data_IF_230642440477
#
_entry.id   IF_230642440477
#
_cell.length_a   1.000
_cell.length_b   1.000
_cell.length_c   1.000
_cell.angle_alpha   90.00
_cell.angle_beta   90.00
_cell.angle_gamma   90.00
#
_symmetry.space_group_name_H-M   'P 1'
#
loop_
_entity.id
_entity.type
_entity.pdbx_description
1 polymer ?
#
# COMPACT_ATOMS: atom_id res chain seq x y z
N UNK A 1 16.01 -13.84 -3.33
CA UNK A 1 15.76 -14.33 -2.02
C UNK A 1 14.76 -13.10 -1.90
N UNK A 2 13.64 -14.21 -1.84
CA UNK A 2 11.92 -13.16 -1.14
C UNK A 2 11.63 -13.18 0.31
N UNK A 3 11.43 -11.82 0.77
CA UNK A 3 10.80 -12.15 2.21
C UNK A 3 9.69 -12.70 2.64
N UNK A 4 9.73 -13.91 3.58
CA UNK A 4 9.01 -15.11 3.87
C UNK A 4 8.01 -14.48 4.59
N UNK A 5 8.39 -13.17 5.68
CA UNK A 5 7.00 -12.77 6.61
C UNK A 5 6.69 -11.34 5.90
N UNK A 6 5.37 -11.27 5.56
CA UNK A 6 5.01 -10.13 5.49
C UNK A 6 3.68 -9.48 6.51
N UNK A 7 3.91 -7.93 6.83
CA UNK A 7 3.27 -7.77 7.42
C UNK A 7 2.39 -6.52 6.62
N UNK A 8 1.29 -7.17 6.24
CA UNK A 8 -0.08 -6.85 5.64
C UNK A 8 -0.46 -5.23 6.47
N UNK A 9 -0.31 -3.88 6.20
CA UNK A 9 -1.32 -3.25 6.77
C UNK A 9 -2.20 -1.81 6.27
N UNK A 10 -3.26 -1.47 6.84
CA UNK A 10 -3.77 -0.49 6.15
C UNK A 10 -4.27 0.27 7.59
N UNK A 11 -4.57 1.97 7.14
CA UNK A 11 -4.74 2.64 8.09
C UNK A 11 -6.12 3.31 7.58
N UNK A 12 -6.82 3.88 8.26
CA UNK A 12 -8.06 4.53 8.18
C UNK A 12 -7.92 6.01 9.29
N UNK A 13 -7.94 6.86 8.17
CA UNK A 13 -7.40 8.32 8.69
C UNK A 13 -8.67 9.42 9.16
N UNK A 14 -8.34 10.44 9.82
CA UNK A 14 -9.50 12.16 9.70
C UNK A 14 -9.74 12.50 8.37
N UNK A 15 -8.83 12.65 7.92
CA UNK A 15 -8.18 12.88 6.38
C UNK A 15 -7.11 12.44 5.74
N UNK A 16 -6.21 13.52 4.42
CA UNK A 16 -5.20 13.45 3.90
C UNK A 16 -3.67 13.77 4.68
N UNK A 17 -3.84 14.37 4.94
CA UNK A 17 -2.99 15.72 5.41
C UNK A 17 -2.37 15.29 6.79
N UNK A 18 -1.33 14.29 6.90
CA UNK A 18 -0.83 13.51 8.50
C UNK A 18 0.00 14.56 9.47
N UNK A 19 -0.26 16.30 8.85
CA UNK A 19 0.37 17.13 9.99
C UNK A 19 -0.85 17.91 10.78
N UNK A 20 -2.40 17.60 10.07
CA UNK A 20 -3.35 18.16 11.08
C UNK A 20 -4.25 16.85 11.12
N UNK A 21 -4.60 15.81 10.69
CA UNK A 21 -5.36 14.89 10.35
C UNK A 21 -4.67 13.83 11.24
N UNK A 22 -5.29 12.45 11.70
CA UNK A 22 -4.93 11.48 12.84
C UNK A 22 -5.27 10.20 12.05
N UNK A 23 -4.37 9.06 12.22
CA UNK A 23 -5.08 8.03 12.25
C UNK A 23 -5.74 7.30 12.71
N UNK A 24 -6.82 6.87 12.70
CA UNK A 24 -8.17 6.01 13.65
C UNK A 24 -8.21 4.66 13.70
N UNK A 25 -8.02 4.46 12.85
CA UNK A 25 -7.88 2.76 12.42
C UNK A 25 -6.35 1.52 11.72
N UNK A 26 -6.40 0.82 12.42
CA UNK A 26 -5.37 -0.04 12.01
C UNK A 26 -5.26 -1.23 11.72
N UNK A 27 -5.70 -1.98 10.69
CA UNK A 27 -5.45 -3.12 9.83
C UNK A 27 -4.41 -3.71 9.85
N UNK A 28 -3.69 -4.89 10.84
CA UNK A 28 -2.50 -5.82 10.30
C UNK A 28 -2.82 -7.38 10.09
N UNK A 29 -2.03 -8.15 9.21
CA UNK A 29 -2.17 -9.75 9.14
C UNK A 29 -0.58 -9.65 8.57
N UNK A 30 -0.06 -10.83 9.65
CA UNK A 30 0.63 -11.38 9.85
C UNK A 30 0.77 -12.53 8.82
N UNK A 31 1.22 -12.42 7.41
CA UNK A 31 1.14 -12.96 6.19
C UNK A 31 2.75 -14.20 5.68
N UNK A 32 2.62 -15.33 5.83
CA UNK A 32 3.80 -16.45 5.25
C UNK A 32 3.61 -16.91 4.11
N UNK A 33 4.59 -16.17 3.43
CA UNK A 33 4.56 -16.26 2.02
C UNK A 33 4.85 -17.74 1.76
N UNK A 34 5.72 -18.44 1.72
CA UNK A 34 5.97 -19.81 1.67
C UNK A 34 4.66 -20.85 1.59
N UNK A 35 3.99 -20.65 3.01
CA UNK A 35 2.38 -21.13 2.89
C UNK A 35 1.34 -20.93 2.20
N UNK A 36 1.24 -19.90 2.14
CA UNK A 36 0.37 -18.56 1.87
C UNK A 36 -0.93 -18.96 2.44
N UNK A 37 -0.24 -18.62 3.60
CA UNK A 37 -1.06 -18.59 5.16
C UNK A 37 -1.28 -17.57 6.02
N UNK A 38 -1.84 -17.04 6.36
CA UNK A 38 -2.75 -15.71 7.19
C UNK A 38 -2.10 -16.48 9.32
N UNK A 39 -0.85 -15.84 9.77
CA UNK A 39 -0.38 -16.05 10.97
C UNK A 39 -1.13 -15.89 12.17
N UNK A 40 -1.41 -14.19 11.84
CA UNK A 40 -1.77 -13.74 12.79
C UNK A 40 -2.48 -12.63 12.55
N UNK A 41 -3.95 -11.51 12.64
CA UNK A 41 -4.49 -10.68 12.51
C UNK A 41 -5.17 -9.66 13.61
N UNK A 42 -4.52 -8.56 13.22
CA UNK A 42 -5.92 -7.50 14.49
C UNK A 42 -6.23 -6.30 13.82
N UNK A 43 -7.42 -5.42 14.38
CA UNK A 43 -7.67 -4.39 14.05
C UNK A 43 -7.91 -3.70 15.18
N UNK A 44 -7.76 -2.35 15.62
CA UNK A 44 -8.25 -1.41 16.44
C UNK A 44 -8.27 0.26 16.09
N UNK A 45 -9.14 0.86 16.92
CA UNK A 45 -9.23 1.74 16.43
C UNK A 45 -8.40 2.86 17.77
N UNK A 46 -8.23 4.11 17.40
CA UNK A 46 -7.81 5.25 17.92
C UNK A 46 -8.32 6.22 18.25
N UNK A 47 -8.46 6.77 19.63
CA UNK A 47 -9.55 8.09 19.61
C UNK A 47 -8.98 8.92 18.86
N UNK A 48 -10.18 9.80 18.71
CA UNK A 48 -9.94 10.85 17.90
C UNK A 48 -11.49 11.24 18.27
N UNK A 49 -11.40 12.87 18.52
CA UNK A 49 -12.51 13.72 18.51
C UNK A 49 -13.26 13.67 17.34
N UNK A 50 -12.63 14.23 16.33
CA UNK A 50 -13.60 14.22 15.27
C UNK A 50 -13.41 13.20 14.10
N UNK A 51 -13.79 13.48 13.04
CA UNK A 51 -13.67 12.04 11.63
C UNK A 51 -14.09 13.27 10.43
N UNK A 52 -13.44 14.21 9.80
CA UNK A 52 -13.81 14.36 8.49
C UNK A 52 -14.05 13.42 7.70
N UNK A 53 -13.44 12.40 7.19
CA UNK A 53 -13.75 11.35 6.42
C UNK A 53 -14.30 9.85 6.85
N UNK A 54 -15.60 10.88 7.55
CA UNK A 54 -16.50 9.88 8.22
C UNK A 54 -17.37 8.94 7.27
N UNK A 55 -17.52 9.61 6.32
CA UNK A 55 -18.43 9.69 5.12
C UNK A 55 -17.83 8.61 4.17
N UNK A 56 -16.33 8.26 4.25
CA UNK A 56 -15.71 7.42 3.21
C UNK A 56 -15.52 5.74 4.26
N UNK A 57 -15.06 6.22 5.52
CA UNK A 57 -14.44 4.79 6.10
C UNK A 57 -15.82 4.75 7.26
N UNK A 58 -16.74 5.18 7.55
CA UNK A 58 -17.70 5.07 8.13
C UNK A 58 -17.85 4.55 9.59
N UNK A 59 -16.58 5.16 10.70
CA UNK A 59 -16.21 5.26 11.80
C UNK A 59 -16.26 6.38 12.58
N UNK A 60 -17.63 7.03 12.92
CA UNK A 60 -17.90 7.58 13.65
C UNK A 60 -16.89 7.81 15.12
N UNK A 61 -16.52 9.34 15.43
CA UNK A 61 -15.65 9.54 15.89
C UNK A 61 -16.10 9.55 17.48
N UNK A 62 -17.03 9.36 18.06
CA UNK A 62 -17.60 8.75 18.90
C UNK A 62 -17.33 7.17 19.68
N UNK A 63 -17.61 6.03 18.60
CA UNK A 63 -17.13 5.13 18.38
C UNK A 63 -15.60 5.07 19.43
N UNK A 64 -14.45 5.94 18.31
CA UNK A 64 -13.32 5.77 18.73
C UNK A 64 -12.76 5.71 20.15
N UNK A 65 -13.51 6.77 20.57
CA UNK A 65 -13.37 7.49 21.61
C UNK A 65 -14.06 6.48 22.91
N UNK A 66 -14.62 5.48 22.65
CA UNK A 66 -15.07 3.88 23.64
C UNK A 66 -13.70 3.20 24.28
N UNK A 67 -13.61 2.66 25.45
CA UNK A 67 -12.57 2.55 26.50
C UNK A 67 -12.63 0.71 25.67
N UNK A 68 -10.98 0.49 25.16
CA UNK A 68 -11.16 -0.15 24.43
C UNK A 68 -9.26 -0.67 24.95
N UNK A 69 -8.80 -1.75 25.04
CA UNK A 69 -7.45 -2.03 25.16
C UNK A 69 -5.98 -1.42 24.59
N UNK A 70 -6.01 -0.23 24.28
CA UNK A 70 -5.31 0.53 22.79
C UNK A 70 -3.86 -0.09 22.84
N UNK A 71 -3.23 0.00 24.57
CA UNK A 71 -1.87 0.03 24.85
C UNK A 71 -1.24 -1.49 24.19
N UNK A 72 -2.02 -2.31 24.71
CA UNK A 72 -2.19 -3.90 24.11
C UNK A 72 -2.40 -4.03 23.12
N UNK A 73 -3.30 -3.45 22.59
CA UNK A 73 -3.06 -3.48 20.80
C UNK A 73 -1.66 -2.89 20.06
N UNK A 74 -1.11 -1.93 20.44
CA UNK A 74 -0.51 -1.23 20.31
C UNK A 74 1.33 -2.43 20.52
N UNK A 75 1.11 -2.81 21.30
CA UNK A 75 1.99 -3.76 21.70
C UNK A 75 2.05 -5.09 20.97
N UNK A 76 0.95 -5.38 20.99
CA UNK A 76 0.74 -6.42 19.51
C UNK A 76 1.30 -5.98 18.16
N UNK A 77 0.72 -4.82 18.06
CA UNK A 77 1.28 -4.23 16.32
C UNK A 77 2.53 -4.35 16.71
N UNK A 78 3.52 -4.11 17.51
CA UNK A 78 5.04 -4.05 17.85
C UNK A 78 5.63 -5.64 17.41
N UNK A 79 4.64 -6.57 18.51
CA UNK A 79 5.49 -7.74 17.65
C UNK A 79 5.37 -8.32 16.60
N UNK A 80 4.31 -7.83 16.32
CA UNK A 80 3.35 -8.50 14.37
C UNK A 80 5.05 -7.79 13.59
N UNK A 81 5.11 -6.54 13.39
CA UNK A 81 6.20 -5.79 12.90
C UNK A 81 7.16 -6.09 13.24
N UNK A 82 8.09 -6.53 14.38
CA UNK A 82 8.95 -7.20 14.34
C UNK A 82 9.51 -9.12 14.01
N UNK A 83 7.62 -9.79 14.08
CA UNK A 83 7.87 -10.88 13.23
C UNK A 83 7.99 -10.81 12.03
N UNK A 84 7.96 -9.80 11.55
CA UNK A 84 7.80 -9.40 9.87
C UNK A 84 9.69 -8.98 9.06
N UNK A 85 9.08 -9.47 7.81
CA UNK A 85 10.74 -9.32 7.52
C UNK A 85 10.71 -7.63 5.99
N UNK A 86 9.35 -7.57 6.39
CA UNK A 86 8.88 -6.48 5.40
C UNK A 86 7.56 -6.07 5.55
N UNK A 87 7.06 -4.33 5.58
CA UNK A 87 5.23 -4.19 5.54
C UNK A 87 5.16 -3.60 4.36
N UNK A 88 3.51 -4.50 4.01
CA UNK A 88 3.23 -4.12 2.66
C UNK A 88 1.84 -2.82 2.61
N UNK A 89 1.16 -2.40 2.22
CA UNK A 89 0.57 -1.55 2.04
C UNK A 89 -0.21 -1.30 0.54
N UNK A 90 -1.24 -0.36 0.40
CA UNK A 90 -1.40 -1.09 -0.83
C UNK A 90 -1.80 0.76 -0.95
N UNK A 91 -1.39 1.67 -1.78
CA UNK A 91 -0.74 3.11 -1.88
C UNK A 91 0.41 3.21 -0.11
N UNK A 92 1.24 2.52 -0.26
CA UNK A 92 2.34 2.81 1.43
C UNK A 92 2.39 3.96 1.49
N UNK A 93 2.54 4.90 0.66
CA UNK A 93 3.05 5.95 0.35
C UNK A 93 2.01 6.87 1.66
N UNK A 94 1.13 6.34 1.97
CA UNK A 94 0.07 7.04 2.47
C UNK A 94 0.13 6.43 3.84
N UNK A 95 0.04 5.13 3.84
CA UNK A 95 0.22 4.67 5.26
C UNK A 95 1.40 4.48 6.44
N UNK A 96 2.43 4.68 5.13
CA UNK A 96 3.78 4.60 6.22
C UNK A 96 4.00 6.07 6.75
N UNK A 97 3.23 7.36 6.33
CA UNK A 97 3.16 8.56 6.85
C UNK A 97 2.71 8.83 8.73
N UNK A 98 1.76 7.94 8.69
CA UNK A 98 1.25 7.87 10.32
C UNK A 98 1.87 6.80 11.27
N UNK A 99 2.79 6.01 10.53
CA UNK A 99 4.06 5.40 11.88
C UNK A 99 5.29 6.03 12.18
N UNK A 100 5.14 6.15 13.44
CA UNK A 100 6.36 7.07 13.97
C UNK A 100 5.16 8.15 14.90
N UNK A 101 3.96 8.47 14.39
CA UNK A 101 3.18 9.64 15.36
C UNK A 101 2.43 8.70 16.19
N UNK A 102 2.44 9.49 17.46
CA UNK A 102 1.85 8.42 18.74
C UNK A 102 0.54 8.07 18.31
N UNK A 103 -0.12 7.17 18.06
CA UNK A 103 0.49 6.21 19.05
C UNK A 103 0.99 5.21 18.23
N UNK A 104 1.07 5.35 17.10
CA UNK A 104 1.41 3.92 16.43
C UNK A 104 3.33 4.20 16.46
N UNK A 105 3.73 2.92 16.95
CA UNK A 105 5.20 2.97 16.52
C UNK A 105 6.01 3.59 15.16
N UNK A 106 7.10 3.36 15.45
CA UNK A 106 8.25 3.71 14.46
C UNK A 106 8.65 2.01 13.94
N UNK A 107 9.05 2.11 12.53
CA UNK A 107 9.07 1.43 11.60
C UNK A 107 10.14 0.83 10.99
N UNK A 108 11.11 0.16 11.33
CA UNK A 108 12.41 0.27 10.63
C UNK A 108 12.69 -1.00 9.56
N UNK A 109 11.90 -1.61 9.21
CA UNK A 109 11.46 -2.29 8.38
C UNK A 109 11.23 -2.03 6.88
N UNK A 110 11.48 -2.37 5.80
CA UNK A 110 11.38 -1.71 4.33
C UNK A 110 9.91 -1.93 4.44
N UNK A 111 9.54 -1.04 3.34
CA UNK A 111 8.10 -0.77 3.20
C UNK A 111 7.91 -1.69 1.58
N UNK A 112 6.65 -2.24 0.97
CA UNK A 112 6.75 -2.15 -0.48
C UNK A 112 5.18 -2.15 -0.87
N UNK A 113 4.80 -1.67 -1.60
CA UNK A 113 3.43 -0.83 -1.83
C UNK A 113 3.06 -1.87 -2.95
N UNK A 114 1.91 -2.56 -2.97
CA UNK A 114 1.42 -3.49 -3.84
C UNK A 114 0.76 -2.99 -4.49
N UNK A 115 0.33 -0.98 -4.88
CA UNK A 115 -0.22 -0.96 -6.23
C UNK A 115 0.68 -0.04 -6.91
N UNK A 116 2.05 0.28 -6.62
CA UNK A 116 3.00 1.29 -7.23
C UNK A 116 4.04 -0.03 -7.11
N UNK A 117 4.65 -0.51 -6.16
CA UNK A 117 6.00 -1.54 -7.00
C UNK A 117 5.93 -2.44 -7.29
N UNK A 118 4.64 -3.53 -6.96
CA UNK A 118 3.70 -4.54 -7.97
C UNK A 118 3.47 -4.72 -9.28
N UNK A 119 3.96 -4.94 -9.93
CA UNK A 119 3.54 -4.84 -11.50
C UNK A 119 2.76 -6.63 -11.95
N UNK A 120 1.77 -6.01 -11.20
CA UNK A 120 1.02 -7.56 -11.59
C UNK A 120 0.35 -8.41 -13.03
N UNK A 121 0.34 -9.14 -13.32
CA UNK A 121 0.27 -10.12 -14.22
C UNK A 121 -0.76 -9.37 -15.32
N UNK A 122 -0.47 -9.67 -16.59
CA UNK A 122 -0.98 -8.70 -17.67
C UNK A 122 -2.34 -9.36 -17.99
N UNK A 123 -2.54 -11.04 -17.81
CA UNK A 123 -3.96 -12.05 -17.70
C UNK A 123 -4.61 -11.55 -16.70
N UNK A 124 -4.36 -10.77 -16.22
CA UNK A 124 -5.04 -10.08 -14.94
C UNK A 124 -6.38 -8.73 -15.58
N UNK A 125 -5.67 -8.12 -17.01
CA UNK A 125 -6.25 -6.92 -17.03
C UNK A 125 -6.47 -6.02 -16.27
N UNK A 126 -5.77 -5.82 -15.66
CA UNK A 126 -5.52 -4.89 -14.07
C UNK A 126 -4.98 -3.72 -14.93
N UNK A 127 -5.49 -2.56 -14.70
CA UNK A 127 -4.97 -0.66 -15.09
C UNK A 127 -3.09 -1.03 -13.94
N UNK A 128 -2.66 0.12 -14.79
CA UNK A 128 -1.23 0.22 -13.89
C UNK A 128 -1.37 0.10 -12.59
N UNK A 129 -1.98 1.09 -11.87
CA UNK A 129 -2.48 1.31 -10.44
C UNK A 129 -3.98 0.89 -9.95
N UNK A 130 -3.50 -0.23 -9.92
CA UNK A 130 -5.27 -0.96 -9.55
C UNK A 130 -5.23 -0.52 -7.98
N UNK A 131 -6.95 -0.48 -7.62
CA UNK A 131 -7.07 -0.66 -6.21
C UNK A 131 -6.98 -1.83 -5.72
N UNK A 132 -7.42 -2.09 -4.47
CA UNK A 132 -7.15 -3.22 -3.75
C UNK A 132 -8.61 -3.83 -4.36
N UNK A 133 -9.41 -3.22 -4.32
CA UNK A 133 -11.13 -3.66 -5.15
C UNK A 133 -10.85 -4.56 -6.50
N UNK A 134 -10.07 -3.77 -7.12
CA UNK A 134 -9.53 -4.29 -8.67
C UNK A 134 -8.72 -5.61 -8.55
N UNK A 135 -7.81 -5.89 -7.77
CA UNK A 135 -7.12 -6.74 -7.32
C UNK A 135 -7.92 -8.11 -6.64
N UNK A 136 -8.90 -7.94 -5.90
CA UNK A 136 -9.58 -8.42 -5.26
C UNK A 136 -10.57 -9.56 -6.28
N UNK A 137 -11.15 -8.26 -7.09
CA UNK A 137 -11.80 -9.05 -8.04
C UNK A 137 -11.35 -9.85 -9.59
N UNK A 138 -10.31 -9.34 -10.02
CA UNK A 138 -9.09 -10.15 -10.37
C UNK A 138 -9.06 -11.31 -10.04
N UNK A 139 -8.57 -11.58 -8.51
CA UNK A 139 -8.16 -13.08 -8.28
C UNK A 139 -9.39 -13.61 -7.83
N UNK A 140 -10.72 -13.18 -8.18
CA UNK A 140 -11.83 -13.99 -7.75
C UNK A 140 -12.05 -13.74 -6.49
N UNK A 141 -11.78 -12.88 -5.65
CA UNK A 141 -11.97 -12.27 -4.09
C UNK A 141 -13.29 -11.55 -3.83
N UNK A 142 -14.16 -12.18 -3.39
CA UNK A 142 -15.72 -11.60 -2.94
C UNK A 142 -15.33 -10.51 -2.44
N UNK A 143 -15.74 -9.20 -2.51
CA UNK A 143 -15.54 -8.04 -1.69
C UNK A 143 -17.23 -7.91 -1.54
N UNK A 144 -17.19 -7.24 -0.09
CA UNK A 144 -18.27 -6.72 0.49
C UNK A 144 -18.46 -5.63 1.38
N UNK A 145 -17.31 -5.07 1.75
CA UNK A 145 -17.81 -4.00 2.79
C UNK A 145 -15.90 -3.07 2.31
N UNK A 146 -15.42 -2.45 1.84
CA UNK A 146 -14.19 -1.93 1.48
C UNK A 146 -14.42 -0.51 2.77
N UNK A 147 -13.20 0.08 2.98
CA UNK A 147 -13.03 1.22 4.16
C UNK A 147 -12.68 0.77 5.14
N UNK A 148 -12.54 0.11 5.76
CA UNK A 148 -12.22 -0.77 6.72
C UNK A 148 -11.23 -1.04 6.78
N UNK A 149 -9.84 -0.91 7.31
CA UNK A 149 -8.60 -1.34 7.27
C UNK A 149 -7.94 -2.57 7.71
N UNK A 150 -8.81 -3.62 8.19
CA UNK A 150 -8.88 -4.90 8.34
C UNK A 150 -9.25 -5.58 7.51
N UNK A 151 -10.34 -5.18 6.58
CA UNK A 151 -10.69 -5.72 5.40
C UNK A 151 -10.05 -5.41 4.39
N UNK A 152 -9.38 -4.18 4.04
CA UNK A 152 -8.57 -3.77 2.85
C UNK A 152 -7.51 -4.61 2.83
N UNK A 153 -6.72 -4.94 4.45
CA UNK A 153 -5.82 -6.02 4.75
C UNK A 153 -6.17 -7.60 4.28
N UNK A 154 -7.61 -7.70 4.22
CA UNK A 154 -8.05 -9.17 4.04
C UNK A 154 -7.87 -9.54 2.68
N UNK A 155 -8.47 -8.69 1.83
CA UNK A 155 -8.70 -8.70 0.51
C UNK A 155 -7.19 -8.47 0.06
N UNK A 156 -5.90 -8.01 0.14
CA UNK A 156 -4.58 -8.24 -0.21
C UNK A 156 -4.15 -9.38 -0.13
N UNK A 157 -4.21 -9.48 1.56
CA UNK A 157 -3.62 -11.39 1.77
C UNK A 157 -4.33 -12.35 1.00
N UNK A 158 -6.19 -12.24 1.00
CA UNK A 158 -6.59 -13.00 -0.49
C UNK A 158 -5.71 -13.41 -1.93
N UNK A 159 -6.04 -12.04 -2.41
CA UNK A 159 -5.20 -11.80 -3.59
C UNK A 159 -3.91 -12.64 -3.46
N UNK A 160 -2.51 -12.19 -2.23
CA UNK A 160 -1.67 -13.03 -2.32
C UNK A 160 -1.19 -14.38 -2.28
N UNK A 161 -2.72 -15.06 -1.75
CA UNK A 161 -2.84 -16.28 -1.54
C UNK A 161 -3.31 -16.96 -2.94
N UNK A 162 -3.53 -16.44 -3.75
CA UNK A 162 -4.42 -16.96 -5.06
C UNK A 162 -3.02 -16.60 -6.09
N UNK A 163 -1.96 -15.31 -6.03
CA UNK A 163 -0.89 -15.49 -6.70
C UNK A 163 -0.08 -16.15 -6.85
N UNK A 164 0.05 -16.90 -7.83
CA UNK A 164 0.99 -17.99 -8.29
C UNK A 164 2.44 -17.33 -8.39
N UNK A 165 2.45 -16.14 -8.71
CA UNK A 165 3.89 -14.74 -8.99
C UNK A 165 4.06 -14.27 -8.24
N UNK A 166 3.26 -14.85 -6.88
CA UNK A 166 3.88 -13.56 -5.58
C UNK A 166 4.89 -13.72 -5.30
N UNK A 167 5.71 -14.63 -5.11
CA UNK A 167 7.45 -14.55 -5.03
C UNK A 167 8.67 -13.36 -6.21
N UNK A 168 8.08 -13.46 -7.46
CA UNK A 168 8.53 -12.80 -8.12
C UNK A 168 7.84 -11.77 -7.99
N UNK A 169 6.73 -11.32 -7.47
CA UNK A 169 6.40 -10.07 -7.80
C UNK A 169 7.01 -9.03 -6.56
N UNK A 170 7.03 -9.85 -5.12
CA UNK A 170 7.94 -9.38 -3.97
C UNK A 170 9.11 -8.91 -4.60
N UNK A 171 10.24 -9.77 -5.57
CA UNK A 171 11.48 -9.21 -5.61
C UNK A 171 11.88 -8.32 -6.16
N UNK A 172 10.99 -8.52 -7.66
CA UNK A 172 10.73 -7.22 -8.18
C UNK A 172 10.60 -5.48 -7.61
N UNK A 173 9.34 -6.24 -6.47
CA UNK A 173 8.67 -4.74 -5.94
C UNK A 173 9.67 -4.17 -5.41
N UNK A 174 10.68 -4.61 -4.55
CA UNK A 174 12.10 -4.30 -3.71
C UNK A 174 13.23 -3.82 -4.58
N UNK A 175 13.04 -4.06 -6.11
CA UNK A 175 14.15 -3.74 -6.56
C UNK A 175 14.75 -2.21 -6.15
N UNK A 176 15.68 -1.67 -6.56
CA UNK A 176 15.78 0.29 -6.27
C UNK A 176 15.07 0.49 -7.27
N UNK A 177 14.49 1.98 -6.70
CA UNK A 177 13.53 2.88 -7.91
C UNK A 177 14.05 3.98 -8.33
N UNK A 178 14.21 4.69 -9.22
CA UNK A 178 14.86 6.20 -9.48
C UNK A 178 13.25 6.56 -10.29
N UNK A 179 13.38 8.25 -9.54
CA UNK A 179 12.08 8.81 -10.26
C UNK A 179 12.64 9.12 -11.75
N UNK A 180 11.54 9.07 -12.43
CA UNK A 180 11.62 8.92 -14.20
C UNK A 180 10.48 9.96 -14.34
N UNK A 181 11.66 10.74 -15.67
CA UNK A 181 9.86 11.81 -16.08
C UNK A 181 10.46 11.54 -17.61
N UNK A 182 8.69 11.20 -18.02
CA UNK A 182 8.82 10.62 -19.38
C UNK A 182 9.24 11.72 -20.67
N UNK A 183 9.64 11.46 -21.41
CA UNK A 183 10.00 12.53 -22.23
C UNK A 183 9.46 12.21 -23.84
N UNK A 184 7.88 12.69 -23.48
CA UNK A 184 7.25 12.49 -24.57
C UNK A 184 6.22 13.64 -25.31
N UNK A 185 5.67 13.17 -26.24
CA UNK A 185 5.02 15.08 -26.85
C UNK A 185 3.25 14.70 -25.90
N UNK A 186 2.58 15.89 -25.84
CA UNK A 186 1.20 15.84 -25.58
C UNK A 186 0.64 14.47 -26.40
N UNK A 187 0.56 14.45 -28.32
CA UNK A 187 -0.18 13.47 -28.19
C UNK A 187 0.22 12.39 -27.93
N UNK A 188 1.42 11.70 -27.65
CA UNK A 188 1.97 10.62 -26.84
C UNK A 188 1.37 10.14 -25.57
N UNK A 189 1.23 11.30 -24.59
CA UNK A 189 0.57 11.17 -23.20
C UNK A 189 -0.13 9.61 -22.88
N UNK A 190 -1.08 9.36 -23.82
CA UNK A 190 -1.74 7.76 -23.59
C UNK A 190 -0.46 6.51 -23.05
N UNK A 191 0.71 6.62 -23.75
CA UNK A 191 1.93 5.78 -23.56
C UNK A 191 1.98 6.03 -22.02
N UNK A 192 2.59 7.35 -21.64
CA UNK A 192 2.78 7.60 -20.42
C UNK A 192 1.38 7.00 -19.32
N UNK A 193 0.65 7.10 -19.41
CA UNK A 193 -0.30 7.02 -18.80
C UNK A 193 -0.98 5.37 -18.12
N UNK A 194 -0.50 4.74 -20.17
CA UNK A 194 -0.56 3.45 -19.89
C UNK A 194 0.71 2.34 -19.13
N UNK A 195 1.56 2.99 -19.22
CA UNK A 195 2.82 2.71 -18.20
C UNK A 195 3.04 3.20 -17.06
N UNK A 196 1.35 3.62 -16.11
CA UNK A 196 1.19 4.32 -15.06
C UNK A 196 1.90 5.52 -14.50
N UNK A 197 2.86 6.17 -15.51
CA UNK A 197 3.23 7.63 -15.07
C UNK A 197 1.83 8.56 -14.60
N UNK A 198 2.43 9.53 -13.94
CA UNK A 198 0.86 10.97 -13.61
C UNK A 198 1.45 11.68 -13.94
N UNK A 199 0.71 12.72 -14.55
CA UNK A 199 0.77 14.09 -14.46
C UNK A 199 0.83 14.59 -13.48
N UNK A 200 1.46 15.95 -13.07
CA UNK A 200 1.82 16.62 -12.03
C UNK A 200 2.23 16.28 -10.52
N UNK A 201 2.35 14.95 -10.71
CA UNK A 201 2.63 13.97 -9.24
C UNK A 201 3.85 13.26 -9.31
N UNK A 202 5.38 12.98 -8.74
CA UNK A 202 4.91 14.06 -7.73
C UNK A 202 6.03 15.14 -8.34
N UNK A 203 5.84 15.36 -10.16
CA UNK A 203 6.56 16.48 -10.26
C UNK A 203 5.85 17.37 -11.00
N UNK A 204 5.46 18.84 -10.74
CA UNK A 204 4.69 19.43 -11.54
C UNK A 204 5.21 19.69 -13.07
N UNK A 205 4.50 19.86 -14.04
CA UNK A 205 4.37 20.10 -15.03
C UNK A 205 4.96 18.76 -15.65
N UNK A 206 5.38 17.70 -15.30
CA UNK A 206 5.73 16.27 -16.01
C UNK A 206 4.88 15.55 -15.58
N UNK A 207 5.04 14.30 -16.69
CA UNK A 207 4.45 12.28 -16.67
C UNK A 207 5.81 11.82 -15.32
N UNK A 208 5.91 12.04 -14.56
CA UNK A 208 6.65 10.90 -13.64
C UNK A 208 6.37 10.06 -12.97
N UNK A 209 7.39 8.98 -12.72
CA UNK A 209 6.82 7.34 -11.86
C UNK A 209 8.37 6.77 -11.53
N UNK A 210 8.22 6.56 -10.20
CA UNK A 210 9.46 5.51 -9.61
C UNK A 210 9.78 4.50 -10.25
N UNK A 211 10.58 3.80 -10.84
CA UNK A 211 10.81 2.88 -11.65
C UNK A 211 12.26 1.82 -11.50
N UNK A 212 12.10 0.87 -11.75
CA UNK A 212 13.68 -0.02 -11.61
C UNK A 212 14.47 -0.03 -12.79
N UNK A 213 15.62 -0.23 -13.00
CA UNK A 213 16.20 -0.01 -13.99
C UNK A 213 15.46 -1.44 -15.10
N UNK A 214 15.09 -2.40 -14.75
CA UNK A 214 14.23 -3.34 -15.47
C UNK A 214 12.78 -2.86 -16.02
N UNK A 215 12.15 -2.23 -15.00
CA UNK A 215 11.19 -1.40 -15.58
C UNK A 215 11.18 -0.68 -16.60
N UNK A 216 12.12 0.33 -16.73
CA UNK A 216 12.98 1.41 -17.67
C UNK A 216 13.05 1.01 -19.03
N UNK A 217 13.88 -0.57 -19.27
CA UNK A 217 14.54 -1.07 -19.92
C UNK A 217 12.94 -1.79 -20.93
N UNK A 218 12.03 -2.04 -20.10
CA UNK A 218 10.51 -2.66 -20.87
C UNK A 218 9.75 -1.35 -21.73
N UNK A 219 10.41 -0.01 -21.53
CA UNK A 219 9.20 1.30 -22.01
C UNK A 219 9.68 1.52 -23.21
N UNK A 220 8.75 1.40 -24.30
CA UNK A 220 8.90 1.91 -25.40
C UNK A 220 8.46 3.02 -25.46
N UNK A 221 9.33 4.24 -25.03
CA UNK A 221 9.37 5.39 -25.07
C UNK A 221 10.77 6.12 -23.85
N UNK A 222 11.09 7.07 -24.32
CA UNK A 222 12.35 7.21 -23.67
C UNK A 222 11.81 8.01 -22.32
N UNK A 223 13.06 8.28 -21.61
CA UNK A 223 12.91 8.64 -19.66
C UNK A 223 14.18 9.51 -19.63
N UNK A 224 13.59 10.24 -18.41
CA UNK A 224 15.12 10.77 -17.84
C UNK A 224 15.12 10.88 -16.42
N UNK A 225 16.51 10.13 -15.51
CA UNK A 225 16.30 10.32 -14.08
C UNK A 225 16.26 11.67 -13.56
N UNK A 226 15.53 11.58 -12.71
CA UNK A 226 14.92 13.44 -11.87
C UNK A 226 16.37 13.18 -10.60
N UNK A 227 16.71 12.14 -10.08
CA UNK A 227 17.35 12.01 -8.90
C UNK A 227 18.71 12.01 -9.26
N UNK A 228 19.49 13.20 -8.76
CA UNK A 228 21.02 13.05 -8.93
C UNK A 228 21.56 11.76 -7.95
N UNK A 229 22.50 10.82 -8.48
CA UNK A 229 22.89 9.55 -7.82
C UNK A 229 23.56 10.11 -6.58
#
# INVERSE_FOLDING_TARGET
QYPEMLLIVDTETTGLDSNVDRCIEVGAILFNVPNRSILAQQSFLIPSENNKAEKINRIPSEITQLNQPLQEAINYLQALIDSSDLLVAHNAAFDRKWFGKTPLPNVSKPWLCSMEDMKWPSDRNLRPRPSVRDLALAYEVPVWNAHRALTDCIYLAEVFRRCDALEALLVHGLEPRRLMKAQISYSERHLAKEAGFRWNDPVEGAWSRRLSDREISELNFPVICLEEG
#
